data_IF_252371330093
#
_entry.id   IF_252371330093
#
_cell.length_a   1.000
_cell.length_b   1.000
_cell.length_c   1.000
_cell.angle_alpha   90.00
_cell.angle_beta   90.00
_cell.angle_gamma   90.00
#
_symmetry.space_group_name_H-M   'P 1'
#
loop_
_entity.id
_entity.type
_entity.pdbx_description
1 polymer ?
#
# COMPACT_ATOMS: atom_id res chain seq x y z
N UNK A 1 -10.49 22.15 -5.74
CA UNK A 1 -10.79 20.93 -5.93
C UNK A 1 -9.35 20.37 -4.81
N UNK A 2 -8.20 20.96 -4.27
CA UNK A 2 -7.43 20.64 -2.84
C UNK A 2 -7.98 20.76 -2.10
N UNK A 3 -8.78 22.00 -1.38
CA UNK A 3 -9.80 22.23 -0.36
C UNK A 3 -10.73 20.92 0.18
N UNK A 4 -11.15 19.76 -0.96
CA UNK A 4 -11.95 18.61 -0.68
C UNK A 4 -10.94 17.61 -0.69
N UNK A 5 -9.79 17.41 -0.78
CA UNK A 5 -9.17 16.15 -1.08
C UNK A 5 -8.46 16.55 0.22
N UNK A 6 -8.22 17.96 0.74
CA UNK A 6 -7.48 18.09 2.16
C UNK A 6 -8.57 17.48 3.16
N UNK A 7 -9.80 17.83 3.27
CA UNK A 7 -11.05 18.17 3.82
C UNK A 7 -11.73 16.05 4.24
N UNK A 8 -11.36 15.41 2.69
CA UNK A 8 -11.26 14.22 2.88
C UNK A 8 -10.30 13.41 3.50
N UNK A 9 -8.83 13.69 3.25
CA UNK A 9 -7.85 13.47 4.29
C UNK A 9 -8.10 13.48 5.51
N UNK A 10 -8.54 14.41 6.05
CA UNK A 10 -8.66 14.73 7.76
C UNK A 10 -10.22 13.57 8.06
N UNK A 11 -11.08 13.86 7.55
CA UNK A 11 -11.98 12.86 7.37
C UNK A 11 -11.50 11.43 7.81
N UNK A 12 -10.81 11.33 7.09
CA UNK A 12 -10.32 9.27 6.70
C UNK A 12 -9.16 9.14 7.95
N UNK A 13 -8.38 10.12 8.49
CA UNK A 13 -7.16 10.28 9.36
C UNK A 13 -8.50 9.68 10.61
N UNK A 14 -9.63 10.61 10.89
CA UNK A 14 -10.42 10.36 12.11
C UNK A 14 -11.24 8.99 12.09
N UNK A 15 -10.92 8.79 11.09
CA UNK A 15 -11.33 6.84 10.93
C UNK A 15 -10.46 6.12 11.11
N UNK A 16 -9.54 6.37 10.79
CA UNK A 16 -8.17 5.04 10.97
C UNK A 16 -8.04 4.39 12.33
N UNK A 17 -8.57 4.91 13.22
CA UNK A 17 -8.66 4.29 14.52
C UNK A 17 -9.53 3.84 14.88
N UNK A 18 -10.63 3.78 14.07
CA UNK A 18 -12.21 2.94 14.04
C UNK A 18 -11.84 1.29 13.75
N UNK A 19 -12.61 0.83 14.48
CA UNK A 19 -12.63 -0.83 14.13
C UNK A 19 -13.62 -1.19 13.22
N UNK A 20 -12.44 -2.01 12.10
CA UNK A 20 -12.79 -2.77 11.20
C UNK A 20 -12.68 -3.93 10.12
N UNK A 21 -13.46 -5.14 10.88
CA UNK A 21 -13.72 -6.00 11.01
C UNK A 21 -14.26 -7.06 9.79
N UNK A 22 -15.26 -6.06 9.61
CA UNK A 22 -15.50 -6.77 8.56
C UNK A 22 -15.29 -6.09 7.02
N UNK A 23 -15.97 -6.80 6.09
CA UNK A 23 -15.12 -6.89 4.60
C UNK A 23 -15.51 -7.91 3.73
N UNK A 24 -14.37 -8.33 2.76
CA UNK A 24 -14.06 -8.86 2.12
C UNK A 24 -13.08 -9.58 1.10
N UNK A 25 -12.66 -10.96 1.81
CA UNK A 25 -11.55 -11.43 1.11
C UNK A 25 -11.64 -11.69 -0.57
N UNK A 26 -10.95 -11.20 -1.49
CA UNK A 26 -11.15 -11.91 -2.70
C UNK A 26 -9.87 -12.09 -3.56
N UNK A 27 -10.22 -12.62 -4.46
CA UNK A 27 -9.35 -12.95 -5.54
C UNK A 27 -9.03 -12.45 -6.55
N UNK A 28 -7.88 -12.54 -7.10
CA UNK A 28 -7.64 -12.04 -8.74
C UNK A 28 -6.94 -12.85 -8.67
N UNK A 29 -7.06 -13.39 -10.03
CA UNK A 29 -6.37 -14.28 -11.44
C UNK A 29 -6.07 -13.71 -12.61
N UNK A 30 -5.14 -13.41 -13.13
CA UNK A 30 -4.66 -12.86 -14.02
C UNK A 30 -4.94 -13.84 -15.66
N UNK A 31 -5.27 -13.29 -16.46
CA UNK A 31 -5.17 -14.03 -17.72
C UNK A 31 -4.22 -15.20 -17.89
N UNK A 32 -4.84 -16.58 -18.06
CA UNK A 32 -4.01 -17.43 -18.37
C UNK A 32 -3.63 -18.29 -16.87
N UNK A 33 -4.35 -18.19 -16.18
CA UNK A 33 -3.82 -18.36 -14.51
C UNK A 33 -2.48 -18.58 -14.15
N UNK A 34 -1.57 -18.10 -14.63
CA UNK A 34 0.17 -17.84 -14.31
C UNK A 34 0.21 -17.04 -13.03
N UNK A 35 -0.38 -16.60 -12.69
CA UNK A 35 -0.47 -15.02 -11.75
C UNK A 35 -1.68 -15.09 -10.85
N UNK A 36 -1.81 -15.24 -9.51
CA UNK A 36 -2.87 -15.31 -8.59
C UNK A 36 -2.55 -14.05 -7.46
N UNK A 37 -3.58 -13.43 -6.74
CA UNK A 37 -3.75 -12.78 -5.68
C UNK A 37 -5.03 -13.35 -4.62
N UNK A 38 -4.52 -13.23 -3.24
CA UNK A 38 -5.81 -13.09 -2.60
C UNK A 38 -5.49 -11.92 -1.39
N UNK A 39 -6.28 -11.26 -1.20
CA UNK A 39 -6.53 -9.88 -0.50
C UNK A 39 -7.64 -9.90 0.02
N UNK A 40 -7.57 -9.42 1.76
CA UNK A 40 -8.33 -9.24 2.76
C UNK A 40 -8.71 -7.96 2.66
N UNK A 41 -9.47 -6.93 2.04
CA UNK A 41 -9.73 -5.66 2.60
C UNK A 41 -11.10 -5.69 3.58
N UNK A 42 -10.87 -4.67 5.33
CA UNK A 42 -11.59 -4.58 5.60
C UNK A 42 -12.61 -3.00 5.68
N UNK A 43 -13.74 -3.29 6.08
CA UNK A 43 -14.57 -2.08 6.32
C UNK A 43 -15.07 -2.32 7.54
N UNK A 44 -16.33 -1.05 7.86
CA UNK A 44 -16.90 -1.00 9.41
C UNK A 44 -18.01 -1.94 9.54
N UNK A 45 -18.77 -1.99 8.21
CA UNK A 45 -20.11 -2.85 7.87
C UNK A 45 -20.15 -3.55 6.60
N UNK A 46 -20.86 -4.88 7.08
CA UNK A 46 -21.19 -5.84 5.77
C UNK A 46 -21.99 -5.12 4.52
N UNK A 47 -22.66 -4.17 4.69
CA UNK A 47 -23.30 -3.19 3.89
C UNK A 47 -22.05 -2.84 2.90
N UNK A 48 -21.38 -1.99 3.65
CA UNK A 48 -20.60 -1.29 2.80
C UNK A 48 -19.70 -2.66 1.88
N UNK A 49 -19.18 -3.50 2.87
CA UNK A 49 -18.84 -5.14 1.74
C UNK A 49 -19.57 -5.27 0.85
N UNK A 50 -20.77 -5.20 0.67
CA UNK A 50 -21.69 -5.37 -1.02
C UNK A 50 -21.86 -4.40 -1.57
N UNK A 51 -21.52 -2.95 -1.38
CA UNK A 51 -21.32 -2.22 -2.58
C UNK A 51 -20.79 -2.20 -4.12
N UNK A 52 -21.29 -1.78 -4.98
CA UNK A 52 -19.99 -2.14 -6.34
C UNK A 52 -19.17 -1.37 -5.80
N UNK A 53 -19.51 0.02 -5.21
CA UNK A 53 -18.22 1.13 -4.89
C UNK A 53 -17.13 0.32 -4.10
N UNK A 54 -16.93 -0.34 -2.95
CA UNK A 54 -15.99 -1.36 -2.23
C UNK A 54 -15.42 -2.42 -2.73
N UNK A 55 -16.48 -3.05 -3.47
CA UNK A 55 -15.87 -4.38 -4.63
C UNK A 55 -14.77 -4.07 -5.60
N UNK A 56 -15.27 -2.80 -6.21
CA UNK A 56 -14.33 -2.23 -7.08
C UNK A 56 -13.47 -1.58 -6.77
N UNK A 57 -13.13 -0.83 -5.78
CA UNK A 57 -11.93 -0.99 -4.70
C UNK A 57 -11.48 -2.00 -4.24
N UNK A 58 -11.95 -2.90 -4.36
CA UNK A 58 -11.28 -4.30 -3.44
C UNK A 58 -10.07 -5.02 -4.81
N UNK A 59 -11.09 -4.89 -5.88
CA UNK A 59 -10.56 -5.64 -7.39
C UNK A 59 -9.31 -4.69 -8.05
N UNK A 60 -9.43 -3.58 -8.04
CA UNK A 60 -8.61 -2.39 -8.53
C UNK A 60 -7.06 -2.42 -7.79
N UNK A 61 -7.25 -2.73 -6.56
CA UNK A 61 -6.31 -3.16 -5.22
C UNK A 61 -5.61 -4.93 -5.52
N UNK A 62 -6.37 -5.82 -5.80
CA UNK A 62 -5.93 -6.74 -5.80
C UNK A 62 -5.33 -6.85 -7.10
N UNK A 63 -5.51 -6.10 -8.70
CA UNK A 63 -4.65 -5.69 -9.65
C UNK A 63 -3.57 -5.35 -9.41
N UNK A 64 -3.33 -4.19 -8.56
CA UNK A 64 -2.28 -3.64 -8.25
C UNK A 64 -1.15 -4.88 -7.76
N UNK A 65 -1.30 -5.33 -6.51
CA UNK A 65 -0.87 -6.22 -5.95
C UNK A 65 -0.07 -7.09 -7.26
N UNK A 66 -1.15 -7.90 -8.33
CA UNK A 66 -0.91 -8.59 -8.78
C UNK A 66 0.45 -7.65 -10.18
N UNK A 67 0.02 -6.74 -10.65
CA UNK A 67 0.87 -5.81 -11.50
C UNK A 67 2.59 -5.69 -10.47
N UNK A 68 2.55 -4.93 -9.69
CA UNK A 68 3.20 -4.44 -9.02
C UNK A 68 4.15 -5.00 -7.94
N UNK A 69 3.91 -6.18 -7.47
CA UNK A 69 4.01 -7.25 -6.51
C UNK A 69 4.60 -6.27 -5.35
N UNK A 70 3.41 -5.50 -4.43
CA UNK A 70 4.26 -5.38 -3.32
C UNK A 70 4.54 -6.37 -2.08
N UNK A 71 4.97 -6.22 -1.44
CA UNK A 71 5.72 -7.06 -0.25
C UNK A 71 4.26 -7.07 1.36
N UNK A 72 4.10 -5.33 1.23
CA UNK A 72 3.66 -4.92 2.69
C UNK A 72 2.45 -4.26 2.02
N UNK A 73 1.03 -4.33 2.78
CA UNK A 73 -0.26 -3.26 2.59
C UNK A 73 0.77 -2.05 3.07
N UNK A 74 1.40 -1.73 4.14
CA UNK A 74 1.99 -0.29 5.00
C UNK A 74 3.41 -0.44 5.27
N UNK A 75 3.74 1.02 5.48
CA UNK A 75 5.02 1.10 6.26
C UNK A 75 5.64 0.20 7.58
N UNK A 76 4.56 0.46 8.70
CA UNK A 76 4.15 -0.07 9.65
C UNK A 76 4.34 -1.54 9.75
N UNK A 77 3.57 -2.19 8.03
CA UNK A 77 3.90 -3.86 8.79
C UNK A 77 4.79 -4.82 7.83
N UNK A 78 6.21 -3.67 7.99
CA UNK A 78 7.60 -4.07 7.39
C UNK A 78 8.23 -3.93 8.67
N UNK A 79 8.25 -5.65 8.75
CA UNK A 79 9.21 -5.77 10.00
C UNK A 79 10.24 -4.94 10.54
N UNK A 80 10.91 -4.73 12.07
CA UNK A 80 11.33 -3.54 12.34
C UNK A 80 12.72 -4.49 11.83
N UNK A 81 13.23 -5.78 12.12
CA UNK A 81 14.40 -6.04 11.72
C UNK A 81 14.71 -6.10 9.71
N UNK A 82 14.31 -5.94 8.91
CA UNK A 82 13.85 -5.91 7.19
C UNK A 82 14.37 -3.95 6.90
N UNK A 83 13.40 -3.67 8.05
CA UNK A 83 13.49 -2.07 7.61
C UNK A 83 15.25 -1.30 8.15
N UNK A 84 15.48 -1.79 9.41
CA UNK A 84 16.94 -1.73 9.86
C UNK A 84 18.06 -2.45 8.64
N UNK A 85 17.95 -3.46 8.14
CA UNK A 85 18.96 -4.53 7.78
C UNK A 85 18.80 -3.33 6.66
N UNK A 86 17.59 -2.65 5.78
CA UNK A 86 17.92 -2.47 4.50
C UNK A 86 18.53 -0.93 4.77
N UNK A 87 18.35 -0.52 5.46
CA UNK A 87 18.49 0.96 6.00
C UNK A 87 20.17 0.82 6.41
N UNK A 88 20.74 0.08 6.70
CA UNK A 88 22.36 -0.60 7.26
C UNK A 88 22.86 -0.32 6.22
N UNK A 89 22.15 -1.49 4.84
CA UNK A 89 22.64 -2.08 3.43
C UNK A 89 23.15 -0.49 3.13
N UNK A 90 21.97 0.27 3.04
CA UNK A 90 21.80 1.61 2.17
C UNK A 90 23.75 2.90 2.56
N UNK A 91 23.36 2.65 4.12
CA UNK A 91 24.07 3.01 4.86
C UNK A 91 25.73 3.14 4.68
N UNK A 92 25.89 1.42 4.22
CA UNK A 92 27.40 1.29 3.77
C UNK A 92 27.76 0.92 2.36
N UNK A 93 26.74 1.75 1.66
CA UNK A 93 27.05 2.26 0.51
C UNK A 93 28.46 3.28 0.26
N UNK A 94 29.65 2.70 -0.45
CA UNK A 94 30.88 3.01 -0.41
C UNK A 94 30.81 4.52 -1.35
N UNK A 95 29.69 4.72 -1.90
CA UNK A 95 29.25 6.21 -2.76
C UNK A 95 28.87 6.80 -1.93
N UNK A 96 28.74 7.13 -0.60
CA UNK A 96 28.39 7.94 0.62
C UNK A 96 29.69 8.07 1.16
N UNK A 97 30.70 7.61 0.86
CA UNK A 97 31.88 7.34 1.99
C UNK A 97 32.30 8.67 2.04
N UNK A 98 32.60 10.14 1.16
CA UNK A 98 33.12 11.79 1.36
C UNK A 98 31.98 12.26 1.77
N UNK A 99 30.62 12.02 1.39
CA UNK A 99 29.79 12.97 1.82
C UNK A 99 29.39 13.40 3.46
N UNK A 100 29.15 14.69 3.92
CA UNK A 100 29.11 14.80 5.01
C UNK A 100 28.00 14.02 5.96
N UNK A 101 27.53 13.75 7.21
CA UNK A 101 27.02 12.97 7.94
C UNK A 101 25.32 13.36 7.16
N UNK A 102 24.99 14.30 7.51
CA UNK A 102 23.65 15.00 7.23
C UNK A 102 23.38 15.10 6.06
N UNK A 103 24.07 14.45 4.77
CA UNK A 103 23.76 14.35 3.31
C UNK A 103 23.62 12.72 3.06
N UNK A 104 24.54 12.23 3.89
CA UNK A 104 24.17 10.84 3.90
C UNK A 104 23.00 10.73 4.15
N UNK A 105 22.59 10.87 5.28
CA UNK A 105 21.43 10.66 5.75
C UNK A 105 19.74 10.99 4.90
N UNK A 106 19.95 11.98 4.55
CA UNK A 106 19.36 12.97 3.55
C UNK A 106 18.96 11.79 2.46
N UNK A 107 20.14 11.55 1.42
CA UNK A 107 20.42 10.28 0.40
C UNK A 107 19.95 9.57 0.90
N UNK A 108 20.32 8.69 2.42
CA UNK A 108 19.40 7.38 2.47
C UNK A 108 18.21 6.90 2.93
N UNK A 109 17.70 8.36 3.42
CA UNK A 109 15.75 8.66 3.60
C UNK A 109 15.15 8.22 2.18
N UNK A 110 15.91 9.13 0.99
CA UNK A 110 15.57 9.16 -0.40
C UNK A 110 15.57 7.94 -0.72
N UNK A 111 16.42 6.93 -0.80
CA UNK A 111 16.40 6.11 -1.27
C UNK A 111 15.82 4.91 -0.71
N UNK A 112 15.55 5.10 0.87
CA UNK A 112 14.57 4.05 1.59
C UNK A 112 13.10 4.17 0.70
N UNK A 113 12.87 5.98 0.65
CA UNK A 113 11.56 6.23 0.21
C UNK A 113 11.72 5.37 -1.14
N UNK A 114 12.04 5.53 -2.01
CA UNK A 114 12.25 4.91 -3.08
C UNK A 114 11.93 3.19 -3.02
N UNK A 115 12.57 2.62 -2.15
CA UNK A 115 12.36 0.99 -1.92
C UNK A 115 10.80 1.07 -1.41
N UNK A 116 10.15 2.13 -0.27
CA UNK A 116 8.89 1.66 -0.05
C UNK A 116 8.14 1.79 -0.91
N UNK A 117 8.00 2.30 -2.01
CA UNK A 117 7.35 3.06 -3.34
C UNK A 117 7.32 1.59 -4.10
N UNK A 118 8.62 0.78 -3.89
CA UNK A 118 8.50 -0.32 -4.50
C UNK A 118 7.51 -1.90 -3.59
N UNK A 119 8.41 -1.61 -2.55
CA UNK A 119 7.66 -2.85 -1.49
C UNK A 119 6.26 -2.66 -0.54
N UNK A 120 6.01 -1.27 -0.13
CA UNK A 120 4.86 -0.88 0.07
C UNK A 120 3.28 -0.78 -1.28
N UNK A 121 2.57 -1.20 -0.76
CA UNK A 121 1.37 -0.94 -1.39
C UNK A 121 0.60 0.23 -1.23
N UNK A 122 0.51 0.91 -0.10
CA UNK A 122 0.39 2.13 -0.08
C UNK A 122 1.22 3.43 -0.79
N UNK A 123 2.50 2.92 -0.81
CA UNK A 123 3.52 4.20 -1.17
C UNK A 123 3.22 3.80 -3.03
N UNK A 124 2.64 2.98 -3.58
CA UNK A 124 2.76 2.57 -4.96
C UNK A 124 1.83 4.01 -5.74
N UNK A 125 2.44 4.29 -6.94
CA UNK A 125 1.55 5.04 -7.66
C UNK A 125 0.30 4.40 -7.93
N UNK A 126 -0.61 4.95 -8.44
CA UNK A 126 -1.71 3.78 -8.91
C UNK A 126 -1.87 4.38 -10.31
N UNK A 127 -1.90 3.32 -11.13
CA UNK A 127 -1.97 3.28 -12.93
C UNK A 127 -1.00 4.48 -13.44
N UNK A 128 -1.76 5.51 -14.27
CA UNK A 128 -1.15 6.26 -15.01
C UNK A 128 -2.25 7.64 -13.95
N UNK A 129 -2.23 7.25 -12.80
CA UNK A 129 -3.04 8.99 -12.13
C UNK A 129 -1.29 9.26 -11.43
N UNK A 130 -1.97 10.91 -10.59
CA UNK A 130 -1.14 11.28 -9.74
C UNK A 130 -0.91 10.83 -8.28
N UNK A 131 -1.86 9.99 -8.38
CA UNK A 131 -2.55 9.75 -6.71
C UNK A 131 -2.00 7.89 -6.13
N UNK A 132 -1.26 8.16 -4.96
CA UNK A 132 -1.02 6.74 -4.77
C UNK A 132 -1.86 5.60 -4.39
N UNK A 133 -1.93 4.05 -3.78
CA UNK A 133 -3.14 3.57 -3.64
C UNK A 133 -3.11 4.08 -2.21
N UNK A 134 -2.47 4.62 -1.11
CA UNK A 134 -3.04 5.12 -0.12
C UNK A 134 -3.68 6.33 -0.31
N UNK A 135 -3.40 6.96 -1.33
CA UNK A 135 -4.09 8.32 -1.27
C UNK A 135 -6.02 7.80 -2.11
N UNK A 136 -5.90 6.74 -3.46
CA UNK A 136 -6.90 5.87 -3.56
C UNK A 136 -8.12 5.54 -2.38
N UNK A 137 -7.29 4.64 -1.74
CA UNK A 137 -7.89 4.32 -0.36
C UNK A 137 -8.64 5.80 0.51
N UNK A 138 -7.99 6.14 0.79
CA UNK A 138 -8.23 7.85 1.50
C UNK A 138 -9.26 8.57 1.17
N UNK A 139 -9.20 8.61 -0.34
CA UNK A 139 -10.57 9.61 -1.19
C UNK A 139 -12.01 8.31 -0.95
N UNK A 140 -11.59 6.90 -0.91
CA UNK A 140 -12.43 6.14 -1.25
C UNK A 140 -12.96 6.05 0.76
N UNK A 141 -12.59 5.98 1.69
CA UNK A 141 -12.80 6.28 2.75
C UNK A 141 -13.63 7.81 3.26
N UNK A 142 -13.55 8.97 2.12
CA UNK A 142 -13.92 9.93 2.50
C UNK A 142 -14.92 9.74 1.72
N UNK A 143 -15.62 9.27 0.39
CA UNK A 143 -16.45 8.49 -0.40
C UNK A 143 -18.13 7.88 0.16
N UNK A 144 -16.57 6.75 0.79
CA UNK A 144 -17.88 5.87 1.66
C UNK A 144 -18.43 5.84 3.05
N UNK A 145 -17.56 6.73 3.76
CA UNK A 145 -18.30 7.11 5.14
C UNK A 145 -17.28 5.97 6.09
N UNK A 146 -16.95 5.35 5.84
CA UNK A 146 -16.62 3.99 6.66
C UNK A 146 -14.63 4.00 6.71
N UNK A 147 -14.23 3.35 7.73
CA UNK A 147 -12.21 3.16 7.50
C UNK A 147 -12.62 2.18 6.88
N UNK A 148 -11.43 2.13 6.21
CA UNK A 148 -11.41 0.81 4.75
C UNK A 148 -9.78 0.75 4.88
N UNK A 149 -9.27 -0.41 5.17
CA UNK A 149 -8.01 -1.04 5.04
C UNK A 149 -7.51 -2.08 4.64
N UNK A 150 -6.56 -2.26 3.65
CA UNK A 150 -5.95 -3.43 3.30
C UNK A 150 -5.27 -4.09 4.38
N UNK A 151 -6.06 -5.80 4.89
CA UNK A 151 -5.78 -5.76 6.49
C UNK A 151 -3.91 -7.03 5.47
N UNK A 152 -4.33 -7.72 4.70
CA UNK A 152 -3.14 -8.63 3.98
C UNK A 152 -3.39 -8.86 2.54
N UNK A 153 -2.33 -9.58 2.33
CA UNK A 153 -2.54 -10.03 0.63
C UNK A 153 -1.45 -11.27 0.60
N UNK A 154 -1.44 -11.87 -0.52
CA UNK A 154 -0.54 -12.71 -0.65
C UNK A 154 -0.90 -12.73 -2.52
N UNK A 155 0.41 -12.94 -3.41
CA UNK A 155 0.71 -12.87 -4.21
C UNK A 155 1.59 -14.28 -4.77
N UNK A 156 0.77 -15.00 -5.90
CA UNK A 156 1.66 -16.01 -6.41
C UNK A 156 1.92 -15.39 -8.24
N UNK A 157 3.07 -15.92 -8.04
CA UNK A 157 3.64 -16.26 -10.01
C UNK A 157 3.98 -17.55 -10.35
N UNK A 158 3.36 -18.15 -11.28
CA UNK A 158 4.32 -19.40 -11.57
C UNK A 158 5.86 -19.06 -12.45
N UNK A 159 6.31 -20.09 -11.64
CA UNK A 159 8.14 -19.95 -11.68
C UNK A 159 8.71 -18.93 -10.56
N UNK A 160 8.24 -18.21 -9.45
CA UNK A 160 8.80 -17.39 -8.96
C UNK A 160 9.33 -18.62 -7.66
N UNK A 161 10.54 -18.25 -7.27
CA UNK A 161 11.34 -18.50 -5.98
C UNK A 161 10.42 -18.51 -4.99
N UNK A 162 10.67 -19.73 -3.84
CA UNK A 162 10.01 -19.59 -2.86
C UNK A 162 11.25 -19.06 -1.77
#
# INVERSE_FOLDING_TARGET
MELLRERGQAAAAKKAGRDAREGVVSSYIHAGGRLGVLIEVNCETDFVARTDDFQKLVRDLAMQVAGLAPEYPTVESIPPAVLDAKRAELLADEALGAKPAEIKQRIVEGQLRKWQQQVVLYEQPFRDTDQTVGQLITDSVARIGENIRVRRFLRYALGEEL
#
